data_IF_433691697450
#
_entry.id   IF_433691697450
#
_cell.length_a   1.000
_cell.length_b   1.000
_cell.length_c   1.000
_cell.angle_alpha   90.00
_cell.angle_beta   90.00
_cell.angle_gamma   90.00
#
_symmetry.space_group_name_H-M   'P 1'
#
loop_
_entity.id
_entity.type
_entity.pdbx_description
1 polymer ?
#
# COMPACT_ATOMS: atom_id res chain seq x y z
N UNK A 1 -31.43 16.69 -29.24
CA UNK A 1 -31.50 17.08 -27.70
C UNK A 1 -31.88 16.15 -26.81
N UNK A 2 -30.68 15.00 -25.99
CA UNK A 2 -30.87 14.47 -24.75
C UNK A 2 -31.68 14.77 -23.58
N UNK A 3 -32.40 14.09 -23.36
CA UNK A 3 -33.33 14.17 -22.10
C UNK A 3 -32.78 14.25 -20.87
N UNK A 4 -32.71 16.02 -20.14
CA UNK A 4 -32.48 16.12 -18.96
C UNK A 4 -32.37 14.97 -18.11
N UNK A 5 -32.89 14.00 -18.13
CA UNK A 5 -33.36 12.73 -16.87
C UNK A 5 -32.19 11.80 -16.73
N UNK A 6 -31.35 11.65 -18.18
CA UNK A 6 -29.99 11.12 -17.79
C UNK A 6 -28.93 11.77 -16.93
N UNK A 7 -29.34 13.44 -17.16
CA UNK A 7 -28.40 14.50 -16.21
C UNK A 7 -28.00 14.00 -14.71
N UNK A 8 -29.50 13.88 -14.84
CA UNK A 8 -30.01 13.33 -12.92
C UNK A 8 -29.33 12.29 -12.04
N UNK A 9 -29.81 11.07 -13.20
CA UNK A 9 -29.25 9.68 -12.67
C UNK A 9 -27.28 9.84 -13.08
N UNK A 10 -26.94 10.66 -13.57
CA UNK A 10 -25.33 10.44 -13.72
C UNK A 10 -25.03 11.19 -12.22
N UNK A 11 -25.49 11.72 -11.66
CA UNK A 11 -25.18 13.02 -10.71
C UNK A 11 -25.34 12.23 -9.14
N UNK A 12 -26.37 11.26 -9.22
CA UNK A 12 -26.50 10.37 -8.50
C UNK A 12 -26.23 9.47 -7.94
N UNK A 13 -25.68 8.86 -8.99
CA UNK A 13 -24.45 7.68 -8.97
C UNK A 13 -22.79 8.00 -8.52
N UNK A 14 -22.59 9.33 -8.56
CA UNK A 14 -20.73 10.31 -8.13
C UNK A 14 -21.07 10.63 -6.87
N UNK A 15 -22.63 10.94 -6.13
CA UNK A 15 -22.63 11.40 -5.25
C UNK A 15 -22.46 10.35 -3.84
N UNK A 16 -22.81 9.07 -4.18
CA UNK A 16 -22.92 8.10 -3.31
C UNK A 16 -21.37 7.10 -3.28
N UNK A 17 -20.31 7.52 -4.00
CA UNK A 17 -18.88 6.95 -3.94
C UNK A 17 -17.74 8.12 -3.25
N UNK A 18 -18.71 9.56 -2.96
CA UNK A 18 -18.01 10.50 -2.28
C UNK A 18 -18.71 10.41 -0.50
N UNK A 19 -19.85 9.94 -1.01
CA UNK A 19 -20.83 9.99 0.66
C UNK A 19 -21.15 8.49 1.12
N UNK A 20 -19.79 8.06 1.56
CA UNK A 20 -19.64 6.76 2.43
C UNK A 20 -18.95 7.65 3.50
N UNK A 21 -19.45 8.44 4.25
CA UNK A 21 -19.40 9.39 5.74
C UNK A 21 -19.55 7.83 6.08
N UNK A 22 -18.37 7.24 6.04
CA UNK A 22 -18.54 5.98 7.21
C UNK A 22 -18.89 6.90 8.35
N UNK A 23 -20.41 6.46 9.56
CA UNK A 23 -20.43 7.03 10.36
C UNK A 23 -18.97 6.39 11.61
N UNK A 24 -18.96 7.72 11.78
CA UNK A 24 -17.63 8.14 12.66
C UNK A 24 -18.20 7.71 13.88
N UNK A 25 -17.76 6.59 14.32
CA UNK A 25 -17.47 6.27 15.39
C UNK A 25 -15.95 7.06 15.58
N UNK A 26 -16.01 8.36 15.94
CA UNK A 26 -15.30 8.78 16.23
C UNK A 26 -14.35 8.66 17.64
N UNK A 27 -13.13 7.72 17.35
CA UNK A 27 -12.29 7.30 18.62
C UNK A 27 -11.36 8.89 17.79
N UNK A 28 -11.97 9.64 18.92
CA UNK A 28 -11.67 11.03 18.93
C UNK A 28 -9.90 11.16 18.98
N UNK A 29 -9.72 11.95 18.58
CA UNK A 29 -7.81 11.51 18.41
C UNK A 29 -7.17 11.71 19.38
N UNK A 30 -7.09 10.91 20.49
CA UNK A 30 -6.75 10.81 21.60
C UNK A 30 -5.35 11.99 21.48
N UNK A 31 -5.56 12.71 22.49
CA UNK A 31 -4.27 13.57 23.00
C UNK A 31 -3.13 12.46 23.18
N UNK A 32 -1.80 13.31 22.54
CA UNK A 32 -0.42 12.28 23.02
C UNK A 32 -0.54 11.65 23.62
N UNK A 33 -0.80 12.01 25.01
CA UNK A 33 -0.80 11.87 26.55
C UNK A 33 -1.66 10.77 26.96
N UNK A 34 -2.39 10.51 25.76
CA UNK A 34 -3.25 9.03 26.30
C UNK A 34 -2.90 8.09 24.82
N UNK A 35 -2.02 7.92 24.71
CA UNK A 35 -1.60 6.82 24.15
C UNK A 35 -1.44 5.34 24.72
N UNK A 36 -1.97 4.16 24.71
CA UNK A 36 -1.57 3.29 25.21
C UNK A 36 -1.16 2.06 24.16
N UNK A 37 -0.60 1.04 24.65
CA UNK A 37 -0.12 0.23 23.51
C UNK A 37 -1.63 -1.06 22.55
N UNK A 38 -2.47 -0.77 23.81
CA UNK A 38 -3.42 -0.96 22.18
C UNK A 38 -4.45 0.20 21.10
N UNK A 39 -4.29 1.74 21.65
CA UNK A 39 -4.12 2.29 20.63
C UNK A 39 -3.20 2.55 19.94
N UNK A 40 -1.91 2.11 19.74
CA UNK A 40 -0.70 1.99 18.77
C UNK A 40 -1.15 0.98 18.08
N UNK A 41 -1.77 0.33 18.56
CA UNK A 41 -2.43 -0.65 17.52
C UNK A 41 -2.91 -0.25 15.94
N UNK A 42 -3.70 0.75 16.13
CA UNK A 42 -5.10 1.05 15.54
C UNK A 42 -4.40 2.33 14.86
N UNK A 43 -5.50 2.63 13.66
CA UNK A 43 -5.15 3.57 13.05
C UNK A 43 -5.89 5.19 13.39
N UNK A 44 -4.79 5.99 13.26
CA UNK A 44 -4.92 7.51 13.76
C UNK A 44 -5.49 8.40 12.57
N UNK A 45 -6.46 9.22 12.65
CA UNK A 45 -7.28 10.12 11.57
C UNK A 45 -5.49 10.91 11.45
N UNK A 46 -5.40 10.89 9.79
CA UNK A 46 -4.55 11.53 9.14
C UNK A 46 -2.74 11.04 9.41
N UNK A 47 -2.65 9.96 9.96
CA UNK A 47 -1.46 9.87 10.14
C UNK A 47 -0.99 8.14 9.01
N UNK A 48 -1.82 7.70 8.47
CA UNK A 48 -1.98 6.42 8.04
C UNK A 48 -0.84 6.46 6.65
N UNK A 49 0.53 5.84 6.85
CA UNK A 49 0.82 6.51 5.42
C UNK A 49 0.39 5.26 4.02
N UNK A 50 0.40 5.69 2.68
CA UNK A 50 -0.24 5.41 2.22
C UNK A 50 0.86 4.29 0.87
N UNK A 51 1.67 4.55 1.31
CA UNK A 51 2.34 3.11 0.66
C UNK A 51 4.71 3.18 1.31
N UNK A 52 4.56 1.91 1.63
CA UNK A 52 6.19 1.93 1.54
C UNK A 52 6.29 1.10 0.33
N UNK A 53 7.04 1.19 -0.59
CA UNK A 53 7.65 0.94 -1.69
C UNK A 53 9.52 -0.16 -1.53
N UNK A 54 9.74 0.11 -0.52
CA UNK A 54 11.27 -0.53 -0.21
C UNK A 54 12.47 0.81 -0.22
N UNK A 55 13.27 0.40 0.21
CA UNK A 55 14.98 1.44 -0.05
C UNK A 55 14.57 2.17 -1.29
N UNK A 56 15.31 3.46 -1.23
CA UNK A 56 15.62 3.98 -2.04
C UNK A 56 16.37 3.29 -3.69
N UNK A 57 17.53 2.82 -3.17
CA UNK A 57 18.39 2.22 -3.87
C UNK A 57 18.01 1.40 -4.87
N UNK A 58 17.06 0.26 -4.06
CA UNK A 58 16.45 -0.63 -5.26
C UNK A 58 15.40 0.09 -5.95
N UNK A 59 14.63 0.96 -5.20
CA UNK A 59 13.80 1.83 -6.29
C UNK A 59 14.25 2.37 -7.47
N UNK A 60 15.26 3.21 -7.15
CA UNK A 60 15.72 3.68 -8.33
C UNK A 60 16.31 3.27 -9.33
N UNK A 61 16.93 2.01 -8.95
CA UNK A 61 17.61 0.96 -10.06
C UNK A 61 16.18 0.76 -10.61
N UNK A 62 15.24 -0.29 -10.19
CA UNK A 62 14.42 -0.70 -10.88
C UNK A 62 13.39 0.48 -11.71
N UNK A 63 13.24 1.64 -11.59
CA UNK A 63 12.63 3.01 -12.16
C UNK A 63 14.27 3.28 -12.87
N UNK A 64 15.00 3.02 -13.05
CA UNK A 64 16.06 3.68 -14.25
C UNK A 64 16.12 2.69 -15.08
N UNK A 65 15.64 1.20 -14.99
CA UNK A 65 15.98 -0.43 -15.75
C UNK A 65 13.86 -0.26 -16.57
N UNK A 66 13.24 0.55 -16.12
CA UNK A 66 12.00 0.49 -16.64
C UNK A 66 11.19 1.46 -16.61
N UNK A 67 11.90 2.71 -16.70
CA UNK A 67 11.75 4.19 -16.83
C UNK A 67 10.99 4.77 -18.62
N UNK A 68 11.69 4.22 -19.94
CA UNK A 68 11.59 4.08 -20.94
C UNK A 68 9.96 3.42 -21.19
N UNK A 69 9.34 2.94 -19.86
CA UNK A 69 8.23 2.46 -20.16
C UNK A 69 6.91 3.10 -19.46
N UNK A 70 7.91 4.63 -18.54
CA UNK A 70 6.57 4.96 -18.35
C UNK A 70 5.72 5.88 -18.92
N UNK A 71 4.50 6.34 -18.47
CA UNK A 71 3.74 6.78 -20.23
C UNK A 71 3.98 8.17 -19.67
N UNK A 72 3.75 9.26 -20.64
CA UNK A 72 4.54 10.51 -20.61
C UNK A 72 3.22 11.25 -19.95
N UNK A 73 3.39 12.35 -19.04
CA UNK A 73 3.03 13.43 -18.24
C UNK A 73 1.53 13.18 -18.70
N UNK A 74 0.01 13.59 -17.91
CA UNK A 74 -1.07 13.25 -18.91
C UNK A 74 -1.84 12.15 -19.42
N UNK A 75 -0.95 11.25 -19.68
CA UNK A 75 -1.68 9.86 -20.50
C UNK A 75 -2.54 9.71 -19.59
N UNK A 76 -3.69 8.77 -19.92
CA UNK A 76 -5.16 8.23 -19.63
C UNK A 76 -4.74 6.67 -19.86
N UNK A 77 -3.92 6.13 -20.86
CA UNK A 77 -3.82 4.98 -21.07
C UNK A 77 -3.57 3.96 -20.02
N UNK A 78 -4.52 3.62 -18.56
CA UNK A 78 -4.21 2.56 -17.80
C UNK A 78 -3.62 1.19 -18.36
N UNK A 79 -3.56 0.86 -19.61
CA UNK A 79 -2.45 -0.42 -20.28
C UNK A 79 -1.12 -0.02 -19.69
N UNK A 80 -0.80 0.99 -20.06
CA UNK A 80 0.62 1.34 -19.94
C UNK A 80 1.05 2.09 -19.34
N UNK A 81 0.66 2.01 -18.22
CA UNK A 81 0.85 2.55 -16.51
C UNK A 81 0.64 1.13 -16.01
N UNK A 82 -0.01 0.16 -16.31
CA UNK A 82 -0.06 -0.91 -15.35
C UNK A 82 1.25 -1.55 -16.46
N UNK A 83 1.54 -1.56 -17.74
CA UNK A 83 2.48 -2.00 -18.29
C UNK A 83 3.80 -1.92 -17.44
N UNK A 84 4.28 -0.05 -17.20
CA UNK A 84 5.57 0.03 -16.32
C UNK A 84 5.45 -0.45 -15.14
N UNK A 85 4.13 -0.30 -14.25
CA UNK A 85 3.83 -0.92 -12.87
C UNK A 85 4.25 -2.26 -12.83
N UNK A 86 3.77 -2.62 -13.02
CA UNK A 86 4.23 -4.52 -13.32
C UNK A 86 5.53 -5.08 -13.42
N UNK A 87 5.81 -4.02 -14.04
CA UNK A 87 7.81 -4.80 -14.65
C UNK A 87 8.32 -4.02 -13.73
N UNK A 88 8.10 -2.57 -13.10
CA UNK A 88 9.05 -2.29 -11.62
C UNK A 88 8.75 -3.04 -10.94
N UNK A 89 7.57 -3.94 -10.20
CA UNK A 89 7.07 -4.68 -9.19
C UNK A 89 7.80 -5.78 -9.59
N UNK A 90 7.79 -6.66 -10.87
CA UNK A 90 8.60 -7.89 -10.55
C UNK A 90 10.13 -7.43 -10.45
N UNK A 91 10.88 -6.00 -11.18
CA UNK A 91 12.05 -5.81 -10.66
C UNK A 91 12.24 -6.19 -9.13
N UNK A 92 11.45 -5.11 -8.00
CA UNK A 92 11.03 -5.32 -6.95
C UNK A 92 11.65 -6.38 -5.80
N UNK A 93 10.43 -7.47 -6.82
CA UNK A 93 10.21 -8.60 -5.98
C UNK A 93 11.68 -9.63 -6.82
N UNK A 94 11.96 -9.53 -7.64
CA UNK A 94 13.44 -10.26 -8.11
C UNK A 94 14.62 -9.34 -7.09
N UNK A 95 14.62 -8.30 -7.01
CA UNK A 95 15.81 -8.46 -5.97
C UNK A 95 15.78 -8.81 -4.53
N UNK A 96 14.41 -8.69 -4.23
CA UNK A 96 14.23 -8.96 -2.48
C UNK A 96 13.74 -10.79 -2.94
N UNK A 97 14.45 -11.26 -4.15
CA UNK A 97 14.04 -12.53 -4.44
C UNK A 97 12.65 -13.65 -3.83
N UNK A 98 11.91 -12.31 -3.84
CA UNK A 98 9.81 -12.72 -3.60
C UNK A 98 9.14 -13.34 -4.51
N UNK A 99 9.94 -13.71 -5.96
CA UNK A 99 9.29 -14.86 -6.79
C UNK A 99 9.95 -15.87 -6.64
N UNK A 100 8.14 -16.93 -6.48
CA UNK A 100 8.38 -18.31 -6.17
C UNK A 100 8.30 -18.81 -7.47
N UNK A 101 7.99 -20.31 -7.52
CA UNK A 101 7.72 -20.87 -8.54
C UNK A 101 6.23 -20.77 -9.29
N UNK A 102 6.28 -20.62 -10.64
CA UNK A 102 4.99 -20.23 -10.95
C UNK A 102 4.54 -18.58 -10.75
N UNK A 103 5.50 -18.15 -10.52
CA UNK A 103 5.22 -16.95 -10.57
C UNK A 103 4.39 -16.37 -9.13
N UNK A 104 4.40 -16.95 -8.25
CA UNK A 104 3.57 -16.88 -6.80
C UNK A 104 4.81 -15.73 -5.77
N UNK A 105 4.12 -15.76 -4.34
CA UNK A 105 4.96 -14.85 -3.62
C UNK A 105 5.79 -15.75 -2.58
N UNK A 106 7.17 -16.00 -2.31
CA UNK A 106 8.10 -16.97 -1.93
C UNK A 106 7.91 -16.49 -0.87
N UNK A 107 7.14 -16.95 0.20
CA UNK A 107 7.13 -16.56 1.54
C UNK A 107 7.83 -16.70 1.84
N UNK A 108 9.18 -17.42 1.84
CA UNK A 108 10.24 -18.59 2.41
C UNK A 108 11.56 -16.82 2.94
N UNK A 109 11.41 -16.28 1.27
CA UNK A 109 12.28 -15.03 1.21
C UNK A 109 11.60 -13.73 1.73
N UNK A 110 10.50 -13.67 1.92
CA UNK A 110 9.45 -12.52 2.58
C UNK A 110 9.80 -12.96 4.26
N UNK A 111 9.31 -14.03 4.78
CA UNK A 111 9.98 -14.27 5.96
C UNK A 111 11.56 -13.64 6.52
N UNK A 112 12.54 -14.66 5.71
CA UNK A 112 13.87 -14.44 6.01
C UNK A 112 14.16 -12.34 5.41
N UNK A 113 13.53 -11.81 4.82
CA UNK A 113 13.24 -10.70 4.49
C UNK A 113 13.01 -9.79 5.69
N UNK A 114 11.91 -10.37 6.18
CA UNK A 114 11.53 -9.58 7.69
C UNK A 114 12.41 -9.83 8.73
N UNK A 115 12.65 -10.96 8.85
CA UNK A 115 13.53 -10.76 10.24
C UNK A 115 15.16 -10.34 10.25
N UNK A 116 15.77 -10.04 9.01
CA UNK A 116 16.26 -9.11 8.43
C UNK A 116 16.25 -7.54 8.80
N UNK A 117 15.29 -7.20 7.87
CA UNK A 117 15.02 -5.45 8.19
C UNK A 117 14.40 -5.08 9.38
N UNK A 118 13.37 -6.22 10.45
CA UNK A 118 12.79 -5.90 11.64
C UNK A 118 13.21 -6.39 12.76
N UNK A 119 14.70 -6.60 12.75
CA UNK A 119 15.26 -7.85 13.67
C UNK A 119 15.38 -7.31 15.01
N UNK A 120 14.68 -6.16 14.98
CA UNK A 120 15.23 -5.56 16.51
C UNK A 120 13.00 -4.86 17.01
N UNK A 121 12.90 -5.29 15.62
CA UNK A 121 11.03 -4.60 15.77
C UNK A 121 9.54 -5.67 15.27
N UNK A 122 10.18 -6.64 16.41
CA UNK A 122 8.60 -7.82 16.14
C UNK A 122 7.92 -7.75 15.60
N UNK A 123 6.70 -6.35 16.08
CA UNK A 123 5.94 -5.94 15.68
C UNK A 123 5.67 -5.81 13.99
N UNK A 124 6.54 -4.99 13.39
CA UNK A 124 6.89 -4.85 12.05
C UNK A 124 7.36 -6.13 11.31
N UNK A 125 7.54 -7.06 11.46
CA UNK A 125 7.86 -7.99 11.22
C UNK A 125 7.35 -8.88 11.30
N UNK A 126 5.86 -8.78 12.06
CA UNK A 126 5.06 -9.99 12.48
C UNK A 126 3.98 -9.31 10.78
N UNK A 127 3.61 -7.69 11.29
CA UNK A 127 2.91 -7.21 10.27
C UNK A 127 3.47 -7.69 8.31
N UNK A 128 4.65 -7.13 8.70
CA UNK A 128 5.11 -7.27 7.10
C UNK A 128 4.64 -8.75 6.30
N UNK A 129 5.08 -9.63 7.72
CA UNK A 129 4.42 -10.96 6.59
C UNK A 129 3.27 -11.47 6.43
N UNK A 130 2.20 -10.75 7.77
CA UNK A 130 0.58 -11.08 7.70
C UNK A 130 0.34 -10.37 6.85
N UNK A 131 0.98 -9.17 6.15
CA UNK A 131 0.42 -8.86 5.10
C UNK A 131 0.64 -9.04 3.27
N UNK A 132 1.87 -8.95 3.29
CA UNK A 132 2.49 -10.64 1.94
C UNK A 132 1.47 -12.23 2.44
N UNK A 133 0.94 -12.41 3.19
CA UNK A 133 0.49 -13.49 3.04
C UNK A 133 -1.45 -13.53 2.93
N UNK A 134 -1.29 -11.92 3.69
CA UNK A 134 -3.23 -11.66 3.21
C UNK A 134 -3.19 -11.01 1.65
N UNK A 135 -2.26 -10.25 1.27
CA UNK A 135 -1.83 -10.00 -0.58
C UNK A 135 -1.47 -10.95 -1.28
N UNK A 136 -1.24 -12.09 -0.90
CA UNK A 136 -0.80 -13.11 -1.83
C UNK A 136 -1.95 -14.22 -2.41
N UNK A 137 -2.63 -14.48 -1.17
CA UNK A 137 -4.41 -14.75 -1.79
C UNK A 137 -5.28 -14.20 -2.02
N UNK A 138 -5.20 -12.99 -1.71
CA UNK A 138 -6.35 -12.09 -2.17
C UNK A 138 -6.07 -11.64 -3.60
N UNK A 139 -5.14 -11.21 -3.54
CA UNK A 139 -4.33 -11.02 -5.32
C UNK A 139 -4.53 -12.21 -6.14
N UNK A 140 -4.62 -13.99 -5.55
CA UNK A 140 -5.22 -14.55 -6.25
C UNK A 140 -6.23 -15.10 -6.82
N UNK A 141 -7.18 -14.82 -5.49
CA UNK A 141 -8.71 -14.53 -5.96
C UNK A 141 -9.16 -13.65 -7.47
N UNK A 142 -8.30 -12.18 -7.20
CA UNK A 142 -8.74 -11.66 -7.91
C UNK A 142 -8.09 -11.73 -9.42
N UNK A 143 -7.37 -11.82 -9.33
CA UNK A 143 -6.25 -12.50 -10.93
C UNK A 143 -6.97 -13.47 -11.33
N UNK A 144 -7.52 -14.31 -10.91
CA UNK A 144 -7.70 -15.03 -11.39
C UNK A 144 -9.60 -15.14 -12.29
N UNK A 145 -10.06 -14.42 -11.52
CA UNK A 145 -11.20 -13.46 -12.31
C UNK A 145 -10.47 -12.65 -13.14
N UNK A 146 -9.67 -11.76 -13.32
CA UNK A 146 -9.11 -10.88 -13.89
C UNK A 146 -8.88 -11.91 -15.61
N UNK A 147 -8.35 -12.86 -15.24
CA UNK A 147 -7.56 -13.74 -16.47
C UNK A 147 -8.56 -14.21 -17.13
N UNK A 148 -10.44 -14.57 -16.78
CA UNK A 148 -11.19 -15.03 -17.39
C UNK A 148 -11.96 -13.79 -18.16
N UNK A 149 -11.79 -12.45 -17.99
CA UNK A 149 -12.43 -11.86 -18.69
C UNK A 149 -11.18 -11.21 -19.50
N UNK A 150 -12.22 -10.86 -21.19
CA UNK A 150 -11.80 -10.15 -22.18
C UNK A 150 -11.15 -8.73 -22.00
N UNK A 151 -11.95 -8.23 -21.49
CA UNK A 151 -11.67 -6.81 -21.06
C UNK A 151 -10.19 -6.81 -20.39
N UNK A 152 -9.89 -7.14 -19.22
CA UNK A 152 -8.86 -6.94 -18.26
C UNK A 152 -8.05 -7.85 -18.81
N UNK A 153 -7.86 -9.10 -19.88
CA UNK A 153 -6.89 -10.02 -20.63
C UNK A 153 -6.04 -8.71 -21.43
N UNK A 154 -6.87 -8.17 -22.22
CA UNK A 154 -6.73 -6.80 -22.94
C UNK A 154 -5.66 -5.81 -22.43
N UNK A 155 -6.19 -5.40 -20.90
CA UNK A 155 -5.18 -4.25 -20.42
C UNK A 155 -3.61 -5.00 -19.85
N UNK A 156 -3.99 -6.33 -19.40
CA UNK A 156 -3.16 -6.94 -18.49
C UNK A 156 -2.01 -7.50 -19.72
N UNK A 157 -2.67 -7.42 -21.43
CA UNK A 157 -1.73 -8.15 -22.27
C UNK A 157 0.26 -8.26 -22.31
N UNK A 158 0.64 -6.67 -21.83
CA UNK A 158 1.83 -6.66 -22.13
C UNK A 158 2.28 -6.37 -20.31
N UNK A 159 1.79 -6.46 -19.33
CA UNK A 159 2.25 -6.28 -17.96
C UNK A 159 2.95 -7.59 -18.02
N UNK A 160 4.29 -7.10 -17.38
CA UNK A 160 4.83 -8.20 -16.77
C UNK A 160 4.29 -8.83 -15.45
N UNK A 161 3.81 -10.29 -15.45
CA UNK A 161 3.67 -11.07 -14.37
C UNK A 161 2.37 -10.31 -13.26
N UNK A 162 1.32 -9.97 -13.97
CA UNK A 162 0.75 -9.61 -13.31
C UNK A 162 0.00 -9.98 -12.03
N UNK A 163 -0.06 -10.83 -11.93
CA UNK A 163 -0.04 -11.21 -10.47
C UNK A 163 0.51 -10.94 -9.25
N UNK A 164 1.71 -10.23 -9.67
CA UNK A 164 2.49 -9.32 -8.59
C UNK A 164 2.18 -8.61 -8.46
N UNK A 165 1.86 -7.65 -9.47
CA UNK A 165 1.33 -6.15 -9.90
C UNK A 165 0.34 -6.58 -8.72
N UNK A 166 -0.96 -7.43 -8.51
CA UNK A 166 -2.19 -7.09 -8.10
C UNK A 166 -1.80 -7.58 -6.40
N UNK A 167 -0.72 -8.31 -5.86
CA UNK A 167 -0.29 -8.31 -4.63
C UNK A 167 0.43 -7.19 -3.91
N UNK A 168 1.21 -6.48 -4.90
CA UNK A 168 1.64 -4.81 -4.72
C UNK A 168 0.22 -4.11 -4.47
N UNK A 169 -0.72 -3.77 -5.30
CA UNK A 169 -1.78 -3.03 -4.98
C UNK A 169 -2.23 -3.28 -4.17
N UNK A 170 -2.61 -4.91 -3.46
CA UNK A 170 -2.93 -4.72 -2.53
C UNK A 170 -2.39 -4.46 -1.40
N UNK A 171 -0.69 -4.27 -0.95
CA UNK A 171 -0.18 -4.13 -0.09
C UNK A 171 -0.35 -2.31 0.34
N UNK A 172 -0.19 -1.71 -0.55
CA UNK A 172 -0.60 -0.36 -0.89
C UNK A 172 -1.83 0.06 -0.24
N UNK A 173 -2.94 -0.73 -0.28
CA UNK A 173 -4.17 -0.29 0.42
C UNK A 173 -4.39 -1.35 1.35
N UNK A 174 -3.57 -2.18 1.96
CA UNK A 174 -3.56 -3.01 3.06
C UNK A 174 -3.87 -2.06 4.29
N UNK A 175 -2.62 -1.27 4.69
CA UNK A 175 -2.94 -0.49 5.61
C UNK A 175 -4.23 0.53 5.77
N UNK A 176 -5.04 0.92 4.94
CA UNK A 176 -5.76 1.76 4.66
C UNK A 176 -7.11 1.09 4.61
N UNK A 177 -7.12 -0.39 4.63
CA UNK A 177 -8.45 -1.03 4.77
C UNK A 177 -8.64 -1.91 6.14
N UNK A 178 -7.40 -2.04 6.65
CA UNK A 178 -7.01 -2.86 7.99
C UNK A 178 -6.40 -2.03 9.21
N UNK A 179 -6.15 -2.56 10.17
CA UNK A 179 -5.50 -1.54 11.37
C UNK A 179 -4.45 -1.04 10.26
N UNK A 180 -3.93 0.45 10.78
CA UNK A 180 -2.52 1.14 10.51
C UNK A 180 -1.92 1.54 11.79
N UNK A 181 -0.75 0.42 12.09
CA UNK A 181 -0.14 0.72 13.57
C UNK A 181 0.61 1.50 13.22
N UNK A 182 1.33 2.26 14.65
CA UNK A 182 2.05 3.23 14.94
C UNK A 182 3.55 3.23 14.02
N UNK A 183 3.75 2.05 13.63
CA UNK A 183 4.94 1.96 12.82
C UNK A 183 4.57 2.51 10.80
N UNK A 184 3.13 2.55 10.59
CA UNK A 184 2.97 2.94 9.77
C UNK A 184 2.61 4.38 9.32
N UNK A 185 2.88 5.10 10.84
CA UNK A 185 2.38 6.67 11.22
C UNK A 185 3.07 7.48 10.79
N UNK A 186 3.09 8.65 9.70
CA UNK A 186 3.63 9.31 8.75
C UNK A 186 2.75 10.59 9.18
N UNK A 187 1.49 11.31 8.50
CA UNK A 187 0.95 12.07 8.46
C UNK A 187 1.58 12.84 7.33
N UNK A 188 0.93 13.79 7.07
CA UNK A 188 1.43 14.88 5.64
C UNK A 188 1.20 15.88 6.18
N UNK A 189 2.32 17.15 5.08
CA UNK A 189 2.40 18.41 5.19
C UNK A 189 1.10 19.21 5.04
N UNK A 190 0.51 18.53 4.22
CA UNK A 190 -0.21 19.44 3.55
C UNK A 190 -1.67 19.31 4.79
N UNK A 191 -2.07 18.54 5.60
CA UNK A 191 -2.73 18.51 6.81
C UNK A 191 -2.31 18.70 7.75
N UNK A 192 -1.30 18.82 7.76
CA UNK A 192 -0.12 19.33 9.05
C UNK A 192 -0.62 18.66 10.18
N UNK A 193 -0.53 16.89 10.31
CA UNK A 193 -0.44 16.08 10.93
C UNK A 193 1.13 15.65 11.03
N UNK A 194 1.95 15.93 10.42
CA UNK A 194 3.19 15.31 10.42
C UNK A 194 3.94 14.94 11.71
N UNK A 195 3.83 16.18 12.12
CA UNK A 195 4.43 16.22 13.65
C UNK A 195 4.14 15.55 14.44
N UNK A 196 2.75 15.98 14.90
CA UNK A 196 1.94 15.16 15.49
C UNK A 196 1.52 13.92 15.24
N UNK A 197 2.12 12.83 14.31
CA UNK A 197 2.10 11.30 13.78
C UNK A 197 3.24 11.23 14.29
N UNK A 198 4.57 11.95 14.13
CA UNK A 198 5.69 11.47 14.31
C UNK A 198 6.00 11.60 15.93
N UNK A 199 5.78 12.18 16.33
CA UNK A 199 5.63 12.33 18.13
C UNK A 199 4.61 11.23 18.77
N UNK A 200 3.59 10.93 18.22
CA UNK A 200 2.67 9.55 18.28
C UNK A 200 3.55 8.64 18.53
N UNK A 201 4.03 8.12 17.24
CA UNK A 201 4.68 6.98 17.17
C UNK A 201 5.95 6.83 17.17
N UNK A 202 6.84 7.98 18.03
CA UNK A 202 7.80 7.71 19.01
C UNK A 202 7.44 7.00 19.75
N UNK A 203 6.04 7.53 20.95
CA UNK A 203 5.63 7.71 21.82
C UNK A 203 5.34 6.43 21.76
N UNK A 204 4.86 5.49 21.31
CA UNK A 204 4.26 4.58 20.53
C UNK A 204 5.56 3.50 20.58
N UNK A 205 6.23 3.30 20.40
CA UNK A 205 7.74 2.77 20.16
C UNK A 205 8.87 2.84 21.69
N UNK A 206 8.10 3.59 22.18
CA UNK A 206 8.82 4.25 23.42
C UNK A 206 7.52 3.17 24.22
N UNK A 207 6.47 2.84 24.78
CA UNK A 207 5.74 2.49 25.13
C UNK A 207 6.19 0.39 25.28
N UNK A 208 6.13 0.50 23.57
CA UNK A 208 6.77 -0.79 23.14
C UNK A 208 8.47 -1.21 23.52
N UNK A 209 9.16 -0.19 24.46
CA UNK A 209 10.47 -0.81 24.92
C UNK A 209 11.42 -0.89 23.87
N UNK A 210 11.30 -0.36 22.64
CA UNK A 210 12.04 -0.13 21.58
C UNK A 210 12.74 1.08 20.96
N UNK A 211 13.75 1.18 20.54
CA UNK A 211 13.97 2.45 19.79
C UNK A 211 13.58 2.51 18.46
N UNK A 212 12.62 3.88 18.21
CA UNK A 212 12.54 4.63 16.89
C UNK A 212 13.24 4.28 16.40
N UNK A 213 13.19 3.78 14.83
CA UNK A 213 14.26 3.95 13.69
C UNK A 213 14.29 5.30 13.46
N UNK A 214 16.05 5.66 13.20
CA UNK A 214 16.17 6.59 12.79
C UNK A 214 15.51 7.35 11.75
N UNK A 215 14.85 8.22 11.72
CA UNK A 215 13.73 9.00 10.06
C UNK A 215 15.31 8.98 9.00
N UNK A 216 15.37 7.75 7.81
CA UNK A 216 16.09 8.12 6.93
C UNK A 216 15.60 9.74 6.13
N UNK A 217 16.67 10.61 6.69
CA UNK A 217 16.46 11.38 6.08
C UNK A 217 17.02 12.15 5.15
N UNK A 218 16.03 11.99 4.11
CA UNK A 218 16.16 12.81 2.64
C UNK A 218 15.02 13.03 2.52
#
# INVERSE_FOLDING_TARGET
MPSRVCLLLGLLLVGQVLAQESEETAVEAGSIETLTEEKCGMKRSGCCSDLYLGDEETLMKCFSIHSNRLPPDGDKDMGKTLKFLSCFVECLYKQRKYIGKSDTINMKMVKLDAETLYADRPKEQAYHIKMFDFCRKDAMTVYNLLKTSPGAKAMLKNACRPFLLMVYLCQSDYHQKHECPYFRWEGDEKSGTKQQCHDARAKCYAIDGIAAPEDSST
#
